data_IF_939289749754
#
_entry.id   IF_939289749754
#
_cell.length_a   1.000
_cell.length_b   1.000
_cell.length_c   1.000
_cell.angle_alpha   90.00
_cell.angle_beta   90.00
_cell.angle_gamma   90.00
#
_symmetry.space_group_name_H-M   'P 1'
#
loop_
_entity.id
_entity.type
_entity.pdbx_description
1 polymer ?
#
# COMPACT_ATOMS: atom_id res chain seq x y z
N UNK A 1 11.36 -6.05 -15.13
CA UNK A 1 12.34 -4.86 -14.87
C UNK A 1 11.40 -3.84 -13.82
N UNK A 2 12.52 -3.59 -13.35
CA UNK A 2 12.06 -2.72 -12.42
C UNK A 2 11.43 -0.74 -12.65
N UNK A 3 10.63 -0.27 -12.13
CA UNK A 3 9.44 0.64 -12.57
C UNK A 3 10.22 1.90 -11.98
N UNK A 4 9.93 3.30 -12.89
CA UNK A 4 9.98 4.39 -11.55
C UNK A 4 8.75 4.42 -10.34
N UNK A 5 9.55 4.71 -9.22
CA UNK A 5 9.00 4.78 -8.08
C UNK A 5 7.18 5.17 -8.04
N UNK A 6 6.69 6.27 -8.56
CA UNK A 6 5.55 6.88 -9.49
C UNK A 6 4.86 5.71 -9.81
N UNK A 7 5.55 5.17 -10.99
CA UNK A 7 4.78 4.08 -11.64
C UNK A 7 4.25 3.04 -11.28
N UNK A 8 5.44 2.29 -10.19
CA UNK A 8 4.87 1.21 -9.11
C UNK A 8 3.90 1.88 -8.62
N UNK A 9 4.01 2.79 -7.65
CA UNK A 9 2.37 3.13 -6.99
C UNK A 9 1.25 3.18 -7.43
N UNK A 10 1.45 3.73 -8.81
CA UNK A 10 0.32 3.61 -9.74
C UNK A 10 -0.09 1.97 -10.01
N UNK A 11 0.62 1.26 -10.20
CA UNK A 11 0.21 -0.29 -10.22
C UNK A 11 -0.11 -0.88 -9.21
N UNK A 12 0.54 -0.77 -8.25
CA UNK A 12 -0.22 -0.64 -6.76
C UNK A 12 -1.07 -0.21 -6.37
N UNK A 13 -1.82 0.50 -6.41
CA UNK A 13 -3.35 1.41 -6.46
C UNK A 13 -3.90 0.51 -7.44
N UNK A 14 -3.90 0.02 -8.93
CA UNK A 14 -4.43 -0.58 -9.65
C UNK A 14 -4.77 -1.84 -9.02
N UNK A 15 -4.09 -2.51 -8.78
CA UNK A 15 -4.02 -4.34 -8.11
C UNK A 15 -4.43 -3.72 -6.61
N UNK A 16 -4.55 -3.42 -6.17
CA UNK A 16 -5.45 -3.45 -4.84
C UNK A 16 -7.12 -3.05 -5.33
N UNK A 17 -6.73 -2.16 -5.73
CA UNK A 17 -8.51 -1.43 -6.14
C UNK A 17 -9.27 -2.36 -7.17
N UNK A 18 -8.88 -3.17 -8.21
CA UNK A 18 -8.96 -4.56 -8.24
C UNK A 18 -10.12 -5.35 -7.12
N UNK A 19 -8.73 -5.40 -6.22
CA UNK A 19 -9.27 -6.37 -5.19
C UNK A 19 -10.36 -6.16 -4.12
N UNK A 20 -9.97 -5.09 -3.79
CA UNK A 20 -11.25 -3.53 -3.10
C UNK A 20 -12.33 -3.80 -3.57
N UNK A 21 -12.61 -3.55 -5.11
CA UNK A 21 -14.17 -3.44 -6.28
C UNK A 21 -14.50 -4.89 -5.50
N UNK A 22 -14.59 -6.26 -5.25
CA UNK A 22 -14.95 -7.08 -5.31
C UNK A 22 -15.71 -7.47 -3.85
N UNK A 23 -15.31 -6.73 -2.77
CA UNK A 23 -15.60 -6.48 -1.36
C UNK A 23 -17.27 -6.00 -1.08
N UNK A 24 -18.60 -6.86 -0.91
CA UNK A 24 -19.62 -6.72 -0.18
C UNK A 24 -19.50 -5.27 0.50
N UNK A 25 -20.52 -4.15 0.56
CA UNK A 25 -19.92 -3.02 0.74
C UNK A 25 -20.75 -3.07 2.50
N UNK A 26 -19.46 -3.12 3.22
CA UNK A 26 -19.77 -3.96 4.78
C UNK A 26 -19.51 -2.31 5.59
N UNK A 27 -19.66 -2.92 6.70
CA UNK A 27 -20.00 -1.72 7.96
C UNK A 27 -18.53 -1.13 8.31
N UNK A 28 -18.15 0.24 8.90
CA UNK A 28 -17.33 1.07 9.05
C UNK A 28 -16.18 0.20 9.38
N UNK A 29 -16.48 -0.66 10.78
CA UNK A 29 -15.41 -1.36 11.44
C UNK A 29 -15.10 -2.62 10.43
N UNK A 30 -15.79 -3.13 9.66
CA UNK A 30 -15.33 -4.43 8.21
C UNK A 30 -14.91 -3.49 7.86
N UNK A 31 -14.63 -2.28 7.42
CA UNK A 31 -13.95 -1.93 6.34
C UNK A 31 -12.81 -1.16 6.73
N UNK A 32 -12.34 -1.45 8.35
CA UNK A 32 -11.02 -0.91 8.75
C UNK A 32 -10.26 -2.12 9.28
N UNK A 33 -10.81 -3.13 9.17
CA UNK A 33 -10.21 -4.50 9.23
C UNK A 33 -9.74 -4.92 8.25
N UNK A 34 -10.69 -4.61 6.85
CA UNK A 34 -10.38 -5.02 5.77
C UNK A 34 -9.55 -4.31 4.80
N UNK A 35 -8.87 -2.78 5.50
CA UNK A 35 -7.96 -2.13 5.09
C UNK A 35 -6.84 -2.29 5.08
N UNK A 36 -6.51 -3.00 6.20
CA UNK A 36 -4.97 -3.53 7.07
C UNK A 36 -4.06 -4.54 5.93
N UNK A 37 -4.93 -5.49 5.98
CA UNK A 37 -4.19 -6.31 4.45
C UNK A 37 -4.07 -5.54 2.96
N UNK A 38 -4.85 -4.82 2.54
CA UNK A 38 -4.30 -4.55 1.27
C UNK A 38 -3.82 -3.04 1.44
N UNK A 39 -3.47 -2.40 2.54
CA UNK A 39 -2.49 -1.23 2.44
C UNK A 39 -1.21 -2.15 3.01
N UNK A 40 -1.37 -3.18 3.46
CA UNK A 40 0.57 -3.88 3.39
C UNK A 40 0.64 -4.67 2.21
N UNK A 41 -0.44 -5.26 1.16
CA UNK A 41 -0.27 -5.42 0.45
C UNK A 41 0.36 -4.70 -0.83
N UNK A 42 -0.52 -3.68 -0.91
CA UNK A 42 0.07 -2.39 -1.91
C UNK A 42 0.96 -1.43 -1.49
N UNK A 43 1.28 -1.69 -0.40
CA UNK A 43 2.78 -1.18 -0.02
C UNK A 43 4.15 -1.95 -0.05
N UNK A 44 3.69 -2.99 0.14
CA UNK A 44 4.40 -4.60 -0.47
C UNK A 44 4.68 -3.98 -1.83
N UNK A 45 4.03 -4.24 -3.02
CA UNK A 45 3.98 -4.20 -4.11
C UNK A 45 4.74 -2.95 -4.77
N UNK A 46 4.07 -1.65 -4.44
CA UNK A 46 4.66 -0.08 -4.71
C UNK A 46 6.29 -0.27 -4.48
N UNK A 47 7.15 -0.90 -3.02
CA UNK A 47 8.27 -1.15 -2.92
C UNK A 47 8.81 -2.13 -3.78
N UNK A 48 8.52 -3.23 -3.72
CA UNK A 48 8.82 -4.77 -4.13
C UNK A 48 8.98 -4.18 -6.22
N UNK A 49 8.22 -3.54 -6.68
CA UNK A 49 8.17 -3.31 -8.31
C UNK A 49 9.12 -1.61 -8.45
N UNK A 50 9.04 -1.01 -7.19
CA UNK A 50 9.79 0.32 -7.73
C UNK A 50 11.30 0.03 -7.65
N UNK A 51 12.29 0.81 -8.77
CA UNK A 51 13.73 0.56 -8.91
C UNK A 51 14.68 1.01 -7.65
N UNK A 52 13.88 1.91 -6.89
CA UNK A 52 14.71 1.77 -5.49
C UNK A 52 14.04 0.96 -4.45
N UNK A 53 14.75 0.44 -3.70
CA UNK A 53 14.48 -0.08 -2.53
C UNK A 53 14.39 0.33 -1.17
N UNK A 54 13.05 1.48 -1.07
CA UNK A 54 12.81 2.20 -0.15
C UNK A 54 11.62 1.97 0.86
N UNK A 55 11.10 1.41 1.94
CA UNK A 55 10.36 1.19 2.32
C UNK A 55 9.16 2.27 2.56
N UNK A 56 9.67 3.79 2.26
CA UNK A 56 8.68 4.69 2.12
C UNK A 56 8.15 5.22 1.25
N UNK A 57 8.11 4.05 0.33
CA UNK A 57 7.50 4.18 -1.31
C UNK A 57 5.97 2.99 -0.39
N UNK A 58 6.24 2.39 0.11
CA UNK A 58 4.79 1.63 0.92
C UNK A 58 3.67 2.72 1.43
N UNK A 59 4.63 3.70 2.37
CA UNK A 59 3.82 4.94 3.25
C UNK A 59 2.91 5.66 2.27
N UNK A 60 3.73 6.19 0.80
CA UNK A 60 3.68 6.96 -0.23
C UNK A 60 2.27 6.43 -0.94
N UNK A 61 2.45 4.69 -1.19
CA UNK A 61 1.17 4.27 -1.48
C UNK A 61 -0.20 4.58 -0.48
N UNK A 62 -0.25 3.73 0.70
CA UNK A 62 -0.84 4.65 1.73
C UNK A 62 -1.60 5.42 1.82
N UNK A 63 -1.03 6.88 1.66
CA UNK A 63 -1.40 8.37 1.78
C UNK A 63 -2.48 8.23 0.54
N UNK A 64 -2.08 7.79 -0.61
CA UNK A 64 -2.30 8.37 -1.94
C UNK A 64 -3.94 7.18 -1.97
N UNK A 65 -3.55 6.39 -2.13
CA UNK A 65 -4.92 4.79 -1.34
C UNK A 65 -5.82 5.85 -0.96
N UNK A 66 -5.43 6.44 0.37
CA UNK A 66 -6.65 6.76 1.69
C UNK A 66 -7.38 8.07 0.99
N UNK A 67 -6.60 8.75 0.12
CA UNK A 67 -7.68 9.82 0.10
C UNK A 67 -8.93 10.11 -0.45
N UNK A 68 -9.56 9.14 -1.81
CA UNK A 68 -10.63 8.41 -1.38
C UNK A 68 -11.57 8.40 -0.43
N UNK A 69 -11.01 8.41 0.57
CA UNK A 69 -11.78 7.83 1.77
C UNK A 69 -11.94 9.47 2.62
N UNK A 70 -10.98 9.65 2.56
CA UNK A 70 -10.98 11.45 3.23
C UNK A 70 -11.84 12.07 2.48
N UNK A 71 -11.74 12.33 1.20
CA UNK A 71 -12.73 12.88 0.11
C UNK A 71 -14.37 12.87 0.60
N UNK A 72 -14.39 11.19 0.86
CA UNK A 72 -15.40 10.89 0.81
C UNK A 72 -16.38 11.38 2.21
N UNK A 73 -15.24 11.25 3.47
CA UNK A 73 -15.46 11.67 4.77
C UNK A 73 -15.75 12.95 4.95
N UNK A 74 -15.48 14.04 4.27
CA UNK A 74 -15.37 15.75 4.47
C UNK A 74 -16.73 15.66 3.89
N UNK A 75 -17.05 15.11 2.59
CA UNK A 75 -18.55 15.89 2.14
C UNK A 75 -19.75 14.90 3.05
N UNK A 76 -19.38 13.80 3.70
CA UNK A 76 -20.15 13.23 4.53
C UNK A 76 -20.09 13.85 6.26
N UNK A 77 -19.12 14.44 6.57
CA UNK A 77 -18.87 15.14 7.54
C UNK A 77 -18.57 14.32 8.89
N UNK A 78 -17.83 13.00 8.37
CA UNK A 78 -17.96 12.21 9.49
C UNK A 78 -16.23 12.33 9.46
N UNK A 79 -15.60 12.20 10.61
CA UNK A 79 -14.16 12.22 11.12
C UNK A 79 -13.37 11.09 10.68
N UNK A 80 -13.75 9.96 11.48
CA UNK A 80 -13.67 8.57 11.03
C UNK A 80 -12.88 8.51 10.40
N UNK A 81 -12.89 8.91 8.98
CA UNK A 81 -12.28 8.53 7.78
C UNK A 81 -11.11 8.78 7.22
N UNK A 82 -10.51 10.23 8.46
CA UNK A 82 -9.24 10.83 8.69
C UNK A 82 -8.64 9.72 9.00
N UNK A 83 -8.52 8.62 10.20
CA UNK A 83 -8.27 7.54 10.68
C UNK A 83 -7.25 6.03 9.40
N UNK A 84 -8.25 6.24 8.69
CA UNK A 84 -7.88 5.33 7.45
C UNK A 84 -6.94 6.12 6.58
N UNK A 85 -5.85 7.16 6.78
CA UNK A 85 -5.15 7.49 6.43
C UNK A 85 -3.58 7.19 7.25
N UNK A 86 -4.18 7.49 8.11
CA UNK A 86 -2.91 7.02 8.93
C UNK A 86 -2.65 5.82 9.55
N UNK A 87 -3.83 5.02 9.40
CA UNK A 87 -3.58 3.15 9.34
C UNK A 87 -3.05 2.90 7.96
N UNK A 88 -3.45 3.58 7.19
CA UNK A 88 -3.00 2.93 5.61
C UNK A 88 -1.51 3.86 5.08
N UNK A 89 -0.53 4.54 6.26
CA UNK A 89 0.22 5.10 5.84
C UNK A 89 1.29 3.41 6.84
N UNK A 90 0.89 3.90 8.39
CA UNK A 90 1.66 2.63 8.70
C UNK A 90 1.56 1.24 8.17
N UNK A 91 0.38 0.74 7.80
CA UNK A 91 0.43 -0.27 7.49
C UNK A 91 1.22 -0.64 5.97
N UNK A 92 1.33 0.30 5.45
CA UNK A 92 1.62 0.47 3.85
C UNK A 92 3.27 0.39 3.80
N UNK A 93 3.52 1.70 5.05
CA UNK A 93 5.42 1.54 5.79
C UNK A 93 5.72 -0.11 5.71
N UNK A 94 4.74 -0.55 6.94
CA UNK A 94 5.16 -2.11 7.29
C UNK A 94 4.89 -3.04 5.96
N UNK A 95 3.98 -3.07 4.88
CA UNK A 95 4.59 -3.66 3.56
C UNK A 95 5.51 -3.58 2.72
N UNK A 96 5.74 -2.41 2.90
CA UNK A 96 7.14 -1.44 1.85
C UNK A 96 8.72 -2.34 2.28
N UNK A 97 8.26 -2.32 3.72
CA UNK A 97 9.80 -3.05 4.86
C UNK A 97 9.45 -4.08 4.51
N UNK A 98 8.76 -4.96 4.56
CA UNK A 98 8.88 -6.66 3.94
C UNK A 98 9.12 -6.56 3.21
N UNK A 99 8.93 -5.98 1.98
CA UNK A 99 9.58 -5.83 0.38
C UNK A 99 10.91 -5.62 0.43
N UNK A 100 11.46 -4.64 1.00
CA UNK A 100 12.80 -3.90 1.17
C UNK A 100 13.46 -5.09 1.59
N UNK A 101 13.16 -6.08 2.70
CA UNK A 101 13.91 -7.11 3.37
C UNK A 101 14.03 -8.69 2.55
N UNK A 102 12.49 -8.28 1.78
CA UNK A 102 12.88 -9.86 0.86
C UNK A 102 13.67 -9.47 -0.33
N UNK A 103 13.50 -8.33 -1.15
CA UNK A 103 14.70 -8.17 -2.34
C UNK A 103 16.11 -7.99 -1.62
N UNK A 104 16.03 -7.58 -0.90
CA UNK A 104 17.78 -7.53 -0.31
C UNK A 104 18.48 -9.09 -0.14
N UNK A 105 17.46 -9.73 0.47
CA UNK A 105 18.16 -11.48 0.27
C UNK A 105 17.88 -12.06 -0.71
N UNK A 106 16.82 -11.70 -1.59
CA UNK A 106 16.94 -11.90 -3.28
C UNK A 106 18.14 -11.66 -3.69
N UNK A 107 18.31 -10.13 -3.71
CA UNK A 107 19.87 -9.31 -4.55
C UNK A 107 21.27 -10.36 -4.04
N UNK A 108 21.00 -10.80 -2.22
CA UNK A 108 22.01 -11.02 -2.38
C UNK A 108 22.52 -12.92 -2.44
N UNK A 109 21.58 -13.67 -2.74
CA UNK A 109 21.43 -14.91 -3.33
C UNK A 109 21.87 -14.73 -4.97
N UNK A 110 21.21 -13.90 -5.85
CA UNK A 110 21.93 -14.31 -6.95
C UNK A 110 23.75 -13.96 -7.04
N UNK A 111 24.05 -12.63 -6.41
CA UNK A 111 25.47 -12.64 -6.08
C UNK A 111 26.75 -13.62 -5.07
N UNK A 112 25.45 -14.67 -4.40
CA UNK A 112 26.19 -15.86 -4.00
C UNK A 112 26.51 -17.10 -4.83
N UNK A 113 25.72 -17.00 -5.98
CA UNK A 113 25.23 -17.75 -7.12
C UNK A 113 26.18 -17.83 -8.50
N UNK A 114 26.90 -16.10 -8.73
CA UNK A 114 28.30 -16.25 -9.41
C UNK A 114 29.42 -15.97 -8.60
#
# INVERSE_FOLDING_TARGET
>A
MRFHPVVSIIISIIIVSLFTWNLPGTSLINSLILIVPFAILGGFLATFLSKNNKAIYGSFFGMVWSLPYVLYGTVTQQNTYFLFVIFSLIFGYIGGYIASLLRVRLDNKETKNL
#
